data_IF_083704547926
#
_entry.id   IF_083704547926
#
_cell.length_a   1.000
_cell.length_b   1.000
_cell.length_c   1.000
_cell.angle_alpha   90.00
_cell.angle_beta   90.00
_cell.angle_gamma   90.00
#
_symmetry.space_group_name_H-M   'P 1'
#
loop_
_entity.id
_entity.type
_entity.pdbx_description
1 polymer ?
#
# COMPACT_ATOMS: atom_id res chain seq x y z
N UNK A 1 -9.36 9.97 -2.03
CA UNK A 1 -8.43 10.20 -3.25
C UNK A 1 -8.84 8.72 -4.16
N UNK A 2 -8.53 8.71 -5.64
CA UNK A 2 -8.35 7.64 -6.41
C UNK A 2 -7.13 7.33 -6.45
N UNK A 3 -6.57 5.96 -6.05
CA UNK A 3 -5.41 5.08 -6.03
C UNK A 3 -5.46 4.20 -7.53
N UNK A 4 -3.95 3.50 -7.42
CA UNK A 4 -4.32 2.68 -8.39
C UNK A 4 -3.26 1.16 -7.53
N UNK A 5 -3.86 0.25 -6.92
CA UNK A 5 -3.48 -0.70 -6.25
C UNK A 5 -3.48 -1.66 -6.93
N UNK A 6 -2.07 -2.31 -6.82
CA UNK A 6 -2.16 -3.39 -7.68
C UNK A 6 -2.00 -3.74 -8.95
N UNK A 7 -2.53 -2.00 -9.80
CA UNK A 7 -2.91 -1.96 -10.68
C UNK A 7 -4.55 -1.66 -10.83
N UNK A 8 -4.77 -1.82 -10.18
CA UNK A 8 -6.59 -1.42 -10.32
C UNK A 8 -7.15 -0.40 -9.62
N UNK A 9 -7.57 0.26 -10.49
CA UNK A 9 -8.20 2.12 -9.50
C UNK A 9 -9.32 2.05 -8.66
N UNK A 10 -9.29 2.42 -7.78
CA UNK A 10 -10.37 2.54 -6.59
C UNK A 10 -9.76 3.78 -5.90
N UNK A 11 -11.10 3.96 -5.60
CA UNK A 11 -11.63 5.21 -4.94
C UNK A 11 -11.64 4.65 -2.88
N UNK A 12 -10.58 5.45 -2.22
CA UNK A 12 -9.88 5.00 -1.11
C UNK A 12 -9.77 6.79 -0.10
N UNK A 13 -10.07 6.47 1.01
CA UNK A 13 -10.05 7.58 2.32
C UNK A 13 -8.80 7.15 3.01
N UNK A 14 -7.82 6.99 2.96
CA UNK A 14 -6.58 7.19 3.58
C UNK A 14 -5.66 8.00 3.19
N UNK A 15 -4.80 9.07 4.19
CA UNK A 15 -3.74 9.84 3.79
C UNK A 15 -2.80 8.93 3.96
N UNK A 16 -2.20 7.87 4.25
CA UNK A 16 -1.28 7.13 4.75
C UNK A 16 -1.12 6.27 4.31
N UNK A 17 0.05 5.63 3.90
CA UNK A 17 0.66 4.11 3.00
C UNK A 17 -0.02 2.99 4.32
N UNK A 18 0.12 3.57 5.31
CA UNK A 18 0.12 2.52 6.69
C UNK A 18 -1.98 2.13 6.99
N UNK A 19 -2.75 4.21 6.30
CA UNK A 19 -3.57 4.15 6.75
C UNK A 19 -4.36 3.27 5.74
N UNK A 20 -4.12 3.28 4.80
CA UNK A 20 -4.56 2.05 3.21
C UNK A 20 -4.46 1.19 3.33
N UNK A 21 -3.47 0.20 3.98
CA UNK A 21 -3.42 -1.15 4.28
C UNK A 21 -4.40 -1.65 4.95
N UNK A 22 -4.59 -0.81 6.40
CA UNK A 22 -5.59 -1.12 7.37
C UNK A 22 -6.91 -1.12 6.56
N UNK A 23 -7.46 -0.17 6.09
CA UNK A 23 -8.49 -0.12 5.73
C UNK A 23 -8.88 -1.25 4.31
N UNK A 24 -7.78 -1.90 3.66
CA UNK A 24 -8.21 -2.98 2.61
C UNK A 24 -7.62 -4.48 3.66
N UNK A 25 -7.75 -4.37 5.27
CA UNK A 25 -7.35 -5.59 5.53
C UNK A 25 -6.16 -6.41 5.65
N UNK A 26 -4.85 -5.74 4.93
CA UNK A 26 -3.59 -5.86 4.80
C UNK A 26 -3.22 -6.19 6.36
N UNK A 27 -2.87 -6.88 6.75
CA UNK A 27 -1.92 -7.30 7.82
C UNK A 27 -0.40 -8.42 7.93
N UNK A 28 0.23 -8.08 9.11
CA UNK A 28 1.71 -8.79 8.85
C UNK A 28 3.04 -7.89 8.86
N UNK A 29 4.08 -8.76 9.59
CA UNK A 29 5.75 -7.55 9.01
C UNK A 29 5.89 -8.20 7.82
N UNK A 30 5.25 -8.95 7.20
CA UNK A 30 5.84 -9.78 5.75
C UNK A 30 5.77 -8.88 4.56
N UNK A 31 5.04 -8.07 4.92
CA UNK A 31 4.16 -7.15 3.62
C UNK A 31 5.30 -6.59 2.66
N UNK A 32 5.68 -6.58 1.39
CA UNK A 32 6.29 -5.57 0.65
C UNK A 32 5.44 -4.67 0.38
N UNK A 33 5.47 -3.06 -0.09
CA UNK A 33 4.89 -2.26 -0.32
C UNK A 33 6.09 -1.52 -1.05
N UNK A 34 5.44 -0.82 -2.40
CA UNK A 34 6.00 0.04 -2.83
C UNK A 34 5.41 1.02 -3.37
N UNK A 35 5.18 2.46 -3.41
CA UNK A 35 4.45 3.68 -3.94
C UNK A 35 5.24 3.84 -5.13
N UNK A 36 4.66 4.49 -6.57
CA UNK A 36 5.21 4.97 -7.66
C UNK A 36 6.18 3.93 -7.80
N UNK A 37 6.67 2.95 -7.42
CA UNK A 37 7.98 1.70 -7.91
C UNK A 37 8.89 1.91 -6.90
N UNK A 38 8.83 3.10 -5.70
CA UNK A 38 9.54 3.12 -4.72
C UNK A 38 9.51 1.92 -3.66
N UNK A 39 10.41 1.59 -3.16
CA UNK A 39 10.09 0.37 -1.66
C UNK A 39 9.47 1.27 -0.83
N UNK A 40 8.47 0.75 0.05
CA UNK A 40 8.06 2.21 1.30
C UNK A 40 8.56 0.86 2.67
N UNK A 41 9.57 1.02 3.43
CA UNK A 41 9.69 0.46 4.57
C UNK A 41 8.70 0.81 5.32
N UNK A 42 8.64 -0.39 5.92
CA UNK A 42 7.68 -0.51 7.31
C UNK A 42 7.68 0.66 8.56
N UNK A 43 8.52 0.73 9.14
CA UNK A 43 8.52 2.16 9.53
C UNK A 43 8.29 3.42 9.20
N UNK A 44 8.79 3.66 7.62
CA UNK A 44 7.95 4.68 7.03
C UNK A 44 6.47 5.03 6.59
N UNK A 45 5.51 3.36 6.88
CA UNK A 45 4.42 3.98 6.11
C UNK A 45 3.70 4.65 6.99
N UNK A 46 3.56 4.64 8.11
CA UNK A 46 2.88 5.62 9.00
C UNK A 46 2.97 6.73 8.55
N UNK A 47 4.38 7.27 8.16
CA UNK A 47 4.33 8.76 7.59
C UNK A 47 4.60 9.61 6.64
N UNK A 48 4.29 7.68 5.43
CA UNK A 48 4.45 8.09 3.83
C UNK A 48 3.01 8.64 3.82
N UNK A 49 2.98 9.80 3.37
CA UNK A 49 1.92 10.65 2.75
C UNK A 49 1.61 9.68 1.35
N UNK A 50 0.13 9.66 0.88
CA UNK A 50 -0.72 8.88 -0.12
C UNK A 50 -0.86 10.34 -1.39
N UNK A 51 -0.89 10.81 -2.41
CA UNK A 51 -1.22 11.73 -3.14
C UNK A 51 -2.47 10.77 -4.23
N UNK A 52 -3.37 11.96 -5.00
CA UNK A 52 -3.89 11.41 -5.71
C UNK A 52 -2.96 11.06 -6.95
N UNK A 53 -4.21 9.78 -7.42
CA UNK A 53 -3.40 8.59 -8.82
C UNK A 53 -1.96 7.89 -8.32
N UNK A 54 -1.34 7.90 -7.43
CA UNK A 54 -0.31 7.00 -6.94
C UNK A 54 -0.53 5.59 -6.93
N UNK A 55 0.30 5.11 -7.32
CA UNK A 55 0.00 3.89 -7.99
C UNK A 55 0.75 2.73 -6.84
N UNK A 56 -0.04 1.78 -5.77
CA UNK A 56 0.45 1.24 -4.84
C UNK A 56 0.68 -0.22 -5.27
N UNK A 57 1.53 -0.95 -5.12
CA UNK A 57 2.33 -2.30 -4.70
C UNK A 57 2.34 -2.96 -3.90
N UNK A 58 1.12 -3.45 -3.55
CA UNK A 58 1.38 -4.67 -2.14
C UNK A 58 1.39 -5.81 -2.30
N UNK A 59 2.28 -6.33 -2.20
CA UNK A 59 2.89 -8.04 -2.24
C UNK A 59 3.34 -8.44 -1.03
N UNK A 60 2.08 -10.02 -1.12
CA UNK A 60 1.97 -10.84 -0.08
C UNK A 60 2.54 -12.05 -0.34
N UNK A 61 3.34 -12.57 0.24
CA UNK A 61 4.14 -13.87 0.03
C UNK A 61 3.07 -15.07 -0.59
N UNK A 62 3.32 -15.34 -1.64
CA UNK A 62 2.41 -16.35 -2.18
C UNK A 62 2.90 -17.87 -1.35
N UNK A 63 1.80 -18.11 -0.66
CA UNK A 63 2.17 -19.65 0.32
C UNK A 63 3.20 -20.33 -0.48
N UNK A 64 4.29 -20.79 -1.04
CA UNK A 64 4.75 -21.91 -1.37
C UNK A 64 4.31 -22.85 -0.10
N UNK A 65 3.52 -24.31 -1.28
CA UNK A 65 3.73 -25.31 -0.41
C UNK A 65 4.88 -26.19 -1.43
#
# INVERSE_FOLDING_TARGET
>A
MRLIINGEAQNICANTLSELLRLMDYEGEWLATAVNGELVHREDRADHALDENDRIEILTPMQGG
#
